data_IF_483706875000
#
_entry.id   IF_483706875000
#
_cell.length_a   1.000
_cell.length_b   1.000
_cell.length_c   1.000
_cell.angle_alpha   90.00
_cell.angle_beta   90.00
_cell.angle_gamma   90.00
#
_symmetry.space_group_name_H-M   'P 1'
#
loop_
_entity.id
_entity.type
_entity.pdbx_description
1 polymer ?
#
# COMPACT_ATOMS: atom_id res chain seq x y z
N UNK A 1 -2.72 -8.43 15.11
CA UNK A 1 -1.79 -8.16 14.19
C UNK A 1 -0.59 -7.39 15.05
N UNK A 2 0.82 -7.58 14.48
CA UNK A 2 1.87 -7.78 14.57
C UNK A 2 2.85 -5.71 14.38
N UNK A 3 3.78 -6.22 14.69
CA UNK A 3 4.72 -4.37 14.51
C UNK A 3 4.78 -4.38 13.31
N UNK A 4 5.12 -5.31 12.05
CA UNK A 4 4.88 -5.30 10.19
C UNK A 4 3.68 -5.68 10.04
N UNK A 5 2.72 -5.32 10.85
CA UNK A 5 1.21 -5.46 9.75
C UNK A 5 0.41 -4.82 10.07
N UNK A 6 -0.64 -3.98 9.67
CA UNK A 6 -2.04 -3.19 9.64
C UNK A 6 -2.58 -3.24 8.55
N UNK A 7 -3.95 -2.98 8.95
CA UNK A 7 -5.17 -2.89 7.89
C UNK A 7 -5.31 -1.27 8.49
N UNK A 8 -5.76 -1.08 6.78
CA UNK A 8 -6.45 0.38 6.78
C UNK A 8 -7.76 0.58 6.51
N UNK A 9 -8.64 1.30 7.04
CA UNK A 9 -9.70 1.82 6.04
C UNK A 9 -9.30 3.14 5.33
N UNK A 10 -9.25 2.57 4.42
CA UNK A 10 -8.36 3.64 3.26
C UNK A 10 -9.87 4.22 2.59
N UNK A 11 -10.32 3.10 1.94
CA UNK A 11 -11.83 3.61 0.89
C UNK A 11 -12.66 4.98 1.19
N UNK A 12 -12.90 5.05 2.49
CA UNK A 12 -14.09 6.27 2.10
C UNK A 12 -13.56 8.04 2.62
N UNK A 13 -12.60 7.60 3.80
CA UNK A 13 -11.99 9.37 4.51
C UNK A 13 -11.38 9.52 3.34
N UNK A 14 -10.09 8.81 2.76
CA UNK A 14 -8.70 9.38 2.53
C UNK A 14 -9.17 9.29 0.49
N UNK A 15 -9.57 8.73 0.08
CA UNK A 15 -10.01 8.96 -1.55
C UNK A 15 -11.09 10.15 -1.60
N UNK A 16 -12.01 10.40 -0.62
CA UNK A 16 -12.75 11.57 -0.82
C UNK A 16 -11.92 13.32 -1.05
N UNK A 17 -10.73 12.87 0.05
CA UNK A 17 -9.36 13.87 0.15
C UNK A 17 -9.02 13.84 -0.45
N UNK A 18 -8.48 12.50 -1.39
CA UNK A 18 -7.05 12.25 -2.36
C UNK A 18 -8.08 13.08 -3.89
N UNK A 19 -8.85 13.06 -4.09
CA UNK A 19 -9.69 13.81 -5.01
C UNK A 19 -8.96 15.12 -4.83
N UNK A 20 -8.81 15.91 -4.05
CA UNK A 20 -8.23 17.10 -3.71
C UNK A 20 -6.92 17.69 -3.43
N UNK A 21 -6.07 16.63 -3.42
CA UNK A 21 -4.98 16.51 -3.69
C UNK A 21 -4.09 17.16 -5.13
N UNK A 22 -3.15 18.38 -4.70
CA UNK A 22 -2.70 18.74 -6.11
C UNK A 22 -2.06 17.46 -6.30
N UNK A 23 -0.95 17.85 -7.76
CA UNK A 23 -0.23 17.12 -8.07
C UNK A 23 1.46 16.38 -7.09
N UNK A 24 1.72 17.87 -6.37
CA UNK A 24 2.95 17.85 -5.43
C UNK A 24 2.63 17.14 -4.35
N UNK A 25 0.80 17.34 -4.21
CA UNK A 25 0.79 16.49 -2.22
C UNK A 25 1.23 15.00 -3.09
N UNK A 26 1.20 14.77 -4.31
CA UNK A 26 0.92 13.08 -4.37
C UNK A 26 1.91 12.95 -4.71
N UNK A 27 3.37 13.28 -5.29
CA UNK A 27 4.80 13.10 -5.40
C UNK A 27 5.32 12.63 -4.22
N UNK A 28 6.40 11.87 -4.41
CA UNK A 28 7.50 11.26 -3.41
C UNK A 28 8.84 11.42 -4.12
N UNK A 29 9.51 11.79 -3.82
CA UNK A 29 11.01 12.00 -3.86
C UNK A 29 11.43 10.87 -3.66
N UNK A 30 11.99 9.75 -4.78
CA UNK A 30 12.69 8.65 -4.47
C UNK A 30 14.03 8.85 -4.30
N UNK A 31 14.77 7.86 -3.63
CA UNK A 31 16.08 7.51 -4.17
C UNK A 31 16.73 7.46 -5.48
N UNK A 32 17.63 7.36 -6.62
CA UNK A 32 17.81 6.08 -7.40
C UNK A 32 19.09 5.05 -7.18
N UNK A 33 18.64 3.88 -6.81
CA UNK A 33 19.65 2.98 -6.48
C UNK A 33 20.98 2.99 -6.93
N UNK A 34 21.46 4.02 -6.62
CA UNK A 34 23.17 3.81 -6.61
C UNK A 34 23.60 3.87 -5.44
N UNK A 35 24.00 2.79 -5.01
CA UNK A 35 24.26 1.83 -3.36
C UNK A 35 24.37 2.88 -2.42
N UNK A 36 23.97 2.28 -1.06
CA UNK A 36 24.10 3.31 0.34
C UNK A 36 26.08 3.51 0.04
N UNK A 37 25.80 5.09 -0.25
CA UNK A 37 27.67 5.47 0.00
C UNK A 37 27.32 6.40 1.42
N UNK A 38 28.39 6.06 2.48
CA UNK A 38 28.30 6.71 3.65
C UNK A 38 28.29 8.14 3.15
N UNK A 39 28.55 8.79 2.03
CA UNK A 39 28.85 10.06 2.04
C UNK A 39 27.93 10.97 1.65
N UNK A 40 26.84 10.42 1.32
CA UNK A 40 25.49 10.39 0.63
C UNK A 40 24.07 11.07 2.12
N UNK A 41 23.27 11.99 1.81
CA UNK A 41 22.32 12.40 2.93
C UNK A 41 21.66 11.02 2.73
N UNK A 42 21.47 10.30 4.12
CA UNK A 42 20.13 9.19 4.19
C UNK A 42 18.80 10.10 5.33
N UNK A 43 18.43 10.86 5.47
CA UNK A 43 17.66 11.52 5.98
C UNK A 43 16.54 11.41 5.27
N UNK A 44 15.32 11.81 5.53
CA UNK A 44 13.77 11.22 4.65
C UNK A 44 13.45 12.59 3.78
N UNK A 45 14.29 12.45 2.83
CA UNK A 45 14.21 13.40 1.12
C UNK A 45 12.60 13.84 1.45
N UNK A 46 11.58 13.28 1.65
CA UNK A 46 9.83 14.05 1.44
C UNK A 46 9.98 15.27 2.44
N UNK A 47 10.77 14.51 3.97
CA UNK A 47 10.43 15.81 4.73
C UNK A 47 11.06 16.88 4.50
N UNK A 48 12.70 16.57 4.47
CA UNK A 48 13.78 17.76 3.51
C UNK A 48 13.92 18.20 2.39
N UNK A 49 13.74 18.14 1.61
CA UNK A 49 13.73 18.54 0.19
C UNK A 49 12.91 18.63 -0.63
N UNK A 50 11.23 17.86 -0.42
CA UNK A 50 10.42 18.12 -1.11
C UNK A 50 10.08 19.27 -0.68
N UNK A 51 9.93 20.15 0.33
CA UNK A 51 9.23 21.40 0.50
C UNK A 51 9.97 22.67 0.19
N UNK A 52 11.96 22.18 -0.65
CA UNK A 52 12.27 22.96 -1.29
C UNK A 52 12.21 23.06 -2.48
N UNK A 53 12.12 21.99 -3.08
CA UNK A 53 11.89 22.18 -4.77
C UNK A 53 10.32 22.82 -4.87
N UNK A 54 9.40 22.39 -3.87
CA UNK A 54 8.36 23.53 -3.99
C UNK A 54 8.24 24.71 -4.42
N UNK A 55 9.17 25.27 -3.51
CA UNK A 55 9.47 27.16 -3.33
C UNK A 55 9.90 26.97 -4.38
N UNK A 56 10.96 26.76 -4.95
CA UNK A 56 11.56 26.88 -6.22
C UNK A 56 10.76 26.80 -7.52
N UNK A 57 10.04 25.72 -7.28
CA UNK A 57 9.03 25.78 -8.73
C UNK A 57 8.18 26.88 -8.93
N UNK A 58 7.42 27.33 -7.51
CA UNK A 58 6.46 28.50 -7.40
C UNK A 58 7.17 29.78 -7.76
N UNK A 59 8.75 30.05 -7.40
CA UNK A 59 9.75 31.02 -7.67
C UNK A 59 9.94 30.89 -9.08
N UNK A 60 10.16 30.52 -9.93
CA UNK A 60 10.11 29.97 -11.44
C UNK A 60 8.56 30.52 -11.72
N UNK A 61 7.63 30.27 -11.08
CA UNK A 61 6.34 30.18 -11.85
C UNK A 61 5.75 31.94 -11.97
N UNK A 62 6.17 32.09 -10.82
CA UNK A 62 5.84 33.79 -10.36
C UNK A 62 7.07 34.85 -11.24
N UNK A 63 8.18 34.23 -11.56
CA UNK A 63 9.29 35.40 -12.62
C UNK A 63 8.29 35.04 -14.07
N UNK A 64 7.84 34.17 -14.68
CA UNK A 64 7.24 33.86 -15.88
C UNK A 64 6.17 34.94 -15.94
N UNK A 65 5.22 35.36 -15.10
CA UNK A 65 4.29 36.29 -15.24
C UNK A 65 4.29 37.88 -15.05
N UNK A 66 5.76 38.26 -14.94
CA UNK A 66 6.32 39.53 -14.73
C UNK A 66 6.87 39.91 -16.14
N UNK A 67 6.05 40.62 -17.28
CA UNK A 67 6.75 41.06 -17.92
C UNK A 67 6.62 42.41 -18.09
N UNK A 68 7.83 42.80 -17.48
CA UNK A 68 7.72 44.83 -18.17
C UNK A 68 8.72 45.23 -17.17
N UNK A 69 9.98 45.28 -16.93
CA UNK A 69 11.28 46.12 -16.89
C UNK A 69 12.51 45.39 -16.88
N UNK A 70 12.86 46.09 -17.75
CA UNK A 70 14.74 45.82 -18.12
C UNK A 70 15.30 45.55 -16.72
N UNK A 71 16.64 45.31 -16.20
CA UNK A 71 17.51 44.82 -15.14
C UNK A 71 18.32 43.38 -15.02
N UNK A 72 19.19 43.18 -15.76
CA UNK A 72 20.07 42.36 -15.19
C UNK A 72 20.33 42.23 -13.88
N UNK A 73 20.10 40.75 -13.28
CA UNK A 73 20.54 40.98 -12.35
C UNK A 73 20.35 39.20 -12.02
N UNK A 74 21.44 38.12 -12.76
CA UNK A 74 21.43 36.19 -12.52
C UNK A 74 21.37 36.08 -11.41
N UNK A 75 20.61 36.02 -10.83
CA UNK A 75 20.26 35.46 -9.29
C UNK A 75 19.28 33.89 -9.22
N UNK A 76 20.03 33.22 -10.45
CA UNK A 76 19.69 31.52 -10.22
C UNK A 76 20.08 31.01 -9.15
N UNK A 77 19.13 31.46 -8.13
CA UNK A 77 18.77 30.38 -6.72
C UNK A 77 18.97 28.89 -6.64
N UNK A 78 20.22 28.64 -6.86
CA UNK A 78 20.58 27.49 -6.93
C UNK A 78 20.19 26.78 -5.87
N UNK A 79 19.16 25.53 -6.09
CA UNK A 79 18.58 24.55 -4.95
C UNK A 79 19.70 23.95 -4.34
N UNK A 80 19.65 23.92 -2.40
CA UNK A 80 20.63 23.65 -1.71
C UNK A 80 20.91 22.22 -1.99
N UNK A 81 22.09 21.83 -2.97
CA UNK A 81 22.63 20.78 -3.34
C UNK A 81 22.79 19.51 -1.84
N UNK A 82 22.89 20.18 -0.88
CA UNK A 82 23.42 19.91 0.38
C UNK A 82 22.00 19.33 1.77
N UNK A 83 21.85 18.53 2.50
CA UNK A 83 21.06 18.61 3.41
C UNK A 83 21.12 19.16 4.43
N UNK A 84 20.37 20.20 5.09
CA UNK A 84 19.51 21.20 5.84
C UNK A 84 19.73 20.71 7.38
N UNK A 85 19.79 19.48 7.16
CA UNK A 85 19.83 18.90 8.74
C UNK A 85 21.29 18.17 8.63
N UNK A 86 22.06 16.94 7.95
CA UNK A 86 23.01 16.08 8.19
C UNK A 86 24.61 16.78 7.54
N UNK A 87 24.34 18.29 6.89
CA UNK A 87 25.11 18.60 5.53
C UNK A 87 26.14 17.97 5.05
N UNK A 88 25.75 16.77 4.37
CA UNK A 88 25.54 15.78 3.55
C UNK A 88 25.23 16.24 2.39
N UNK A 89 25.49 15.73 1.09
CA UNK A 89 25.02 16.18 -0.15
C UNK A 89 23.93 15.21 -0.15
N UNK A 90 23.01 15.65 -1.23
CA UNK A 90 21.47 14.77 -1.76
C UNK A 90 22.23 13.95 -2.23
N UNK A 91 21.70 12.82 -2.94
CA UNK A 91 21.82 11.64 -3.75
C UNK A 91 21.00 11.84 -4.65
N UNK A 92 21.12 11.64 -5.78
CA UNK A 92 20.65 11.10 -7.61
C UNK A 92 18.58 10.79 -6.59
N UNK A 93 17.57 11.72 -6.68
CA UNK A 93 16.54 11.34 -6.80
C UNK A 93 15.79 11.29 -8.20
N UNK A 94 14.46 11.02 -8.06
CA UNK A 94 12.95 10.74 -9.11
C UNK A 94 11.87 11.43 -8.23
N UNK A 95 11.93 12.41 -9.20
CA UNK A 95 9.90 12.50 -8.59
C UNK A 95 8.82 11.86 -9.50
N UNK A 96 8.51 10.87 -8.00
CA UNK A 96 7.49 10.16 -8.56
C UNK A 96 5.94 10.54 -8.87
N UNK A 97 5.12 11.04 -9.14
CA UNK A 97 3.90 11.19 -9.01
C UNK A 97 2.59 9.78 -8.68
N UNK A 98 1.90 9.71 -8.17
CA UNK A 98 0.96 8.82 -8.19
C UNK A 98 0.01 8.96 -8.41
N UNK A 99 -0.95 8.38 -9.05
CA UNK A 99 -2.36 8.49 -9.74
C UNK A 99 -2.97 8.73 -8.59
N UNK A 100 -5.03 8.60 -8.91
CA UNK A 100 -5.91 9.01 -8.00
C UNK A 100 -6.25 7.40 -7.63
N UNK A 101 -5.79 6.12 -8.22
CA UNK A 101 -6.29 4.78 -7.99
C UNK A 101 -6.15 4.22 -6.60
N UNK A 102 -6.86 3.45 -6.19
CA UNK A 102 -6.57 3.10 -5.25
C UNK A 102 -5.11 1.89 -5.18
N UNK A 103 -4.37 1.84 -6.24
CA UNK A 103 -3.11 1.05 -6.64
C UNK A 103 -2.28 1.97 -6.66
N UNK A 104 -2.62 3.12 -7.13
CA UNK A 104 -1.41 4.36 -6.68
C UNK A 104 -1.16 4.53 -5.49
N UNK A 105 -2.40 5.16 -4.78
CA UNK A 105 -2.55 5.44 -3.58
C UNK A 105 -1.68 4.42 -2.51
N UNK A 106 -2.03 3.32 -2.29
CA UNK A 106 -1.16 1.97 -1.99
C UNK A 106 0.55 1.71 -2.36
N UNK A 107 0.62 2.25 -3.65
CA UNK A 107 2.32 2.25 -4.14
C UNK A 107 2.59 3.54 -3.51
N UNK A 108 2.41 4.43 -3.91
CA UNK A 108 2.70 6.14 -2.89
C UNK A 108 3.05 5.12 -1.30
N UNK A 109 1.85 4.79 -0.91
CA UNK A 109 2.44 4.46 0.69
C UNK A 109 3.22 4.00 0.78
N UNK A 110 3.69 2.27 0.07
CA UNK A 110 5.11 1.78 -0.33
C UNK A 110 6.09 2.63 -0.28
N UNK A 111 6.16 3.29 -1.39
CA UNK A 111 7.15 4.39 -1.42
C UNK A 111 7.83 5.00 -0.61
N UNK A 112 6.58 5.59 0.36
CA UNK A 112 7.07 6.12 1.26
C UNK A 112 7.35 5.67 2.70
N UNK A 113 7.03 4.37 2.60
CA UNK A 113 7.82 3.26 3.58
C UNK A 113 9.00 3.18 3.07
N UNK A 114 9.55 2.63 2.10
CA UNK A 114 10.97 2.39 1.58
C UNK A 114 11.41 4.00 1.95
N UNK A 115 11.12 4.89 1.59
CA UNK A 115 12.21 6.12 1.38
C UNK A 115 12.56 6.81 3.14
N UNK A 116 11.31 6.35 3.56
CA UNK A 116 11.84 7.12 5.40
C UNK A 116 12.27 5.78 6.04
N UNK A 117 12.28 4.55 5.90
CA UNK A 117 12.87 3.37 6.87
C UNK A 117 13.86 2.42 6.03
N UNK A 118 13.91 2.44 4.74
CA UNK A 118 15.23 1.60 3.74
C UNK A 118 14.27 0.62 3.69
N UNK A 119 13.03 -0.31 3.84
CA UNK A 119 12.63 -1.23 4.03
C UNK A 119 11.53 -1.44 3.27
N UNK A 120 11.17 -2.23 2.25
CA UNK A 120 9.93 -2.57 1.31
C UNK A 120 9.21 -3.05 2.26
N UNK A 121 7.83 -2.70 1.88
CA UNK A 121 6.75 -3.39 2.29
C UNK A 121 5.99 -3.76 1.24
N UNK A 122 4.71 -4.99 1.01
CA UNK A 122 3.90 -5.84 0.48
C UNK A 122 2.61 -5.25 1.05
N UNK A 123 1.39 -5.02 0.05
CA UNK A 123 -0.07 -4.41 0.12
C UNK A 123 -0.94 -5.52 -0.38
N UNK A 124 -2.02 -5.68 0.08
CA UNK A 124 -3.20 -6.40 -0.39
C UNK A 124 -4.80 -5.12 0.01
N UNK A 125 -5.10 -4.72 -1.15
CA UNK A 125 -6.33 -4.28 -2.00
C UNK A 125 -7.57 -4.88 -1.65
N UNK A 126 -8.63 -5.24 -0.85
CA UNK A 126 -10.07 -5.82 -1.38
C UNK A 126 -11.16 -5.56 -0.19
N UNK A 127 -12.14 -5.57 -0.49
CA UNK A 127 -13.00 -5.05 0.43
C UNK A 127 -13.10 -5.83 1.46
N UNK A 128 -12.38 -6.39 2.11
CA UNK A 128 -12.60 -6.81 3.58
C UNK A 128 -11.04 -7.13 4.52
N UNK A 129 -11.06 -6.89 5.31
CA UNK A 129 -9.69 -7.69 5.77
C UNK A 129 -9.11 -8.65 5.85
N UNK A 130 -10.33 -9.49 5.58
CA UNK A 130 -9.80 -11.25 5.36
C UNK A 130 -9.50 -11.08 3.68
N UNK A 131 -9.63 -10.74 3.19
CA UNK A 131 -9.18 -11.09 1.36
C UNK A 131 -8.17 -9.83 1.73
N UNK A 132 -8.41 -8.69 2.10
CA UNK A 132 -6.73 -7.81 2.14
C UNK A 132 -5.61 -8.40 2.67
N UNK A 133 -5.63 -9.35 3.54
CA UNK A 133 -4.77 -10.18 4.38
C UNK A 133 -4.04 -11.53 3.53
N UNK A 134 -5.07 -11.80 2.39
CA UNK A 134 -4.39 -13.26 1.70
C UNK A 134 -4.11 -12.55 0.92
N UNK A 135 -4.35 -11.08 0.13
CA UNK A 135 -4.01 -10.47 -1.00
C UNK A 135 -2.42 -9.74 -0.73
N UNK A 136 -1.94 -9.32 0.77
CA UNK A 136 -0.88 -8.90 0.72
C UNK A 136 -0.02 -9.79 0.74
N UNK A 137 -0.10 -11.47 0.59
CA UNK A 137 0.91 -12.94 0.65
C UNK A 137 1.09 -12.84 -0.41
N UNK A 138 0.18 -12.87 -1.49
CA UNK A 138 0.51 -12.87 -3.06
C UNK A 138 1.32 -12.97 -3.85
N UNK A 139 1.60 -11.48 -3.59
CA UNK A 139 3.04 -10.72 -4.26
C UNK A 139 4.11 -10.30 -3.83
N UNK A 140 4.37 -11.09 -2.12
CA UNK A 140 5.63 -10.87 -1.74
C UNK A 140 7.18 -11.67 -2.46
N UNK A 141 7.78 -10.65 -2.14
CA UNK A 141 8.03 -9.45 -1.30
C UNK A 141 8.06 -8.25 -2.32
N UNK A 142 7.80 -7.09 -1.49
CA UNK A 142 7.86 -5.82 -2.53
C UNK A 142 6.90 -5.67 -3.45
N UNK A 143 5.23 -6.14 -3.25
CA UNK A 143 4.43 -5.93 -4.51
C UNK A 143 3.22 -5.85 -3.59
N UNK A 144 2.42 -5.55 -4.60
CA UNK A 144 0.85 -5.24 -4.26
C UNK A 144 -0.19 -6.11 -5.06
N UNK A 145 -1.54 -6.34 -4.55
CA UNK A 145 -2.34 -7.31 -5.40
C UNK A 145 -3.65 -6.68 -5.09
N UNK A 146 -4.56 -6.64 -5.87
CA UNK A 146 -6.22 -5.50 -5.75
C UNK A 146 -7.01 -6.78 -6.02
N UNK A 147 -7.75 -7.09 -5.49
CA UNK A 147 -9.52 -7.86 -5.77
C UNK A 147 -10.64 -6.23 -6.20
N UNK A 148 -11.20 -6.47 -7.06
CA UNK A 148 -11.96 -5.57 -7.48
C UNK A 148 -13.16 -5.76 -6.37
N UNK A 149 -13.94 -4.64 -5.82
CA UNK A 149 -15.25 -4.66 -5.10
C UNK A 149 -16.29 -5.23 -6.00
N UNK A 150 -16.36 -6.21 -6.53
CA UNK A 150 -17.33 -6.80 -7.08
C UNK A 150 -17.64 -8.55 -7.12
N UNK A 151 -18.77 -8.78 -6.91
CA UNK A 151 -18.79 -10.07 -6.53
C UNK A 151 -18.31 -11.62 -7.30
N UNK A 152 -18.56 -10.91 -8.75
CA UNK A 152 -17.48 -12.08 -9.54
C UNK A 152 -16.30 -12.47 -9.09
N UNK A 153 -15.41 -11.14 -9.16
CA UNK A 153 -14.38 -11.04 -8.64
C UNK A 153 -13.88 -11.74 -7.46
N UNK A 154 -14.89 -11.48 -6.71
CA UNK A 154 -14.37 -11.79 -5.32
C UNK A 154 -14.39 -13.38 -5.44
N UNK A 155 -15.62 -14.20 -5.86
CA UNK A 155 -16.06 -15.48 -6.00
C UNK A 155 -15.14 -16.15 -6.25
N UNK A 156 -14.48 -15.61 -8.09
CA UNK A 156 -13.16 -16.28 -8.86
C UNK A 156 -12.48 -16.31 -7.92
N UNK A 157 -11.87 -15.03 -7.03
CA UNK A 157 -10.43 -15.20 -6.19
C UNK A 157 -10.41 -16.23 -5.12
N UNK A 158 -11.83 -16.49 -4.46
CA UNK A 158 -12.18 -17.24 -3.74
C UNK A 158 -12.35 -18.73 -3.79
N UNK A 159 -12.58 -18.94 -4.87
CA UNK A 159 -13.12 -20.74 -5.11
C UNK A 159 -11.94 -21.49 -4.79
N UNK A 160 -11.11 -21.27 -5.78
CA UNK A 160 -9.50 -22.08 -5.37
C UNK A 160 -8.51 -21.84 -4.63
N UNK A 161 -9.05 -20.30 -3.80
CA UNK A 161 -7.97 -20.27 -3.24
C UNK A 161 -7.89 -21.60 -1.65
N UNK A 162 -6.50 -21.86 -1.72
CA UNK A 162 -6.52 -22.95 -0.56
C UNK A 162 -6.77 -22.73 0.72
N UNK A 163 -7.44 -23.07 1.70
CA UNK A 163 -7.91 -23.43 3.03
C UNK A 163 -6.70 -22.67 4.09
N UNK A 164 -5.73 -23.04 3.75
CA UNK A 164 -4.33 -23.35 4.28
C UNK A 164 -3.76 -21.45 4.58
N UNK A 165 -4.53 -20.95 3.52
CA UNK A 165 -4.12 -19.38 3.28
C UNK A 165 -4.97 -18.65 3.55
N UNK A 166 -6.10 -18.89 4.63
CA UNK A 166 -7.16 -17.92 5.37
C UNK A 166 -6.16 -17.82 6.10
N UNK A 167 -6.47 -16.79 6.99
CA UNK A 167 -6.12 -16.42 8.37
C UNK A 167 -7.09 -16.88 9.48
N UNK A 168 -6.21 -17.68 10.49
CA UNK A 168 -7.38 -18.37 11.14
C UNK A 168 -7.85 -19.49 10.97
N UNK A 169 -7.15 -20.58 9.66
CA UNK A 169 -7.01 -21.82 9.80
C UNK A 169 -5.29 -22.48 9.74
N UNK A 170 -4.96 -23.00 11.31
CA UNK A 170 -3.85 -23.33 11.26
C UNK A 170 -3.80 -24.46 10.64
N UNK A 171 -2.36 -25.53 10.72
CA UNK A 171 -2.07 -26.16 10.63
C UNK A 171 -3.04 -27.51 10.56
N UNK A 172 -3.34 -27.56 12.17
CA UNK A 172 -4.48 -28.63 13.16
C UNK A 172 -5.57 -28.86 12.04
N UNK A 173 -6.51 -27.43 11.94
CA UNK A 173 -7.80 -27.18 11.34
C UNK A 173 -7.55 -27.23 9.42
N UNK A 174 -6.34 -27.30 9.41
CA UNK A 174 -5.85 -27.70 7.83
C UNK A 174 -6.12 -29.33 7.97
N UNK A 175 -5.43 -30.10 8.51
CA UNK A 175 -4.91 -31.11 8.37
C UNK A 175 -6.46 -31.96 8.58
N UNK A 176 -7.28 -31.47 9.61
CA UNK A 176 -8.77 -31.98 10.14
C UNK A 176 -9.38 -31.57 8.92
N UNK A 177 -9.59 -30.50 8.09
CA UNK A 177 -10.26 -30.43 6.75
C UNK A 177 -10.00 -31.33 5.39
N UNK A 178 -8.42 -31.72 5.25
CA UNK A 178 -7.64 -32.08 4.25
C UNK A 178 -8.20 -33.82 4.77
N UNK A 179 -8.52 -34.18 6.08
CA UNK A 179 -8.82 -35.39 6.23
C UNK A 179 -10.47 -35.86 5.75
N UNK A 180 -11.09 -34.42 6.03
CA UNK A 180 -12.43 -34.65 5.15
C UNK A 180 -12.80 -34.45 3.40
N UNK A 181 -11.71 -34.08 3.03
CA UNK A 181 -11.38 -33.97 1.66
C UNK A 181 -11.73 -32.37 1.31
N UNK A 182 -11.14 -31.65 2.23
CA UNK A 182 -11.57 -30.67 1.82
C UNK A 182 -10.10 -29.79 2.26
N UNK A 183 -10.14 -28.91 0.47
CA UNK A 183 -8.58 -28.17 0.33
C UNK A 183 -8.84 -27.20 0.14
N UNK A 184 -10.11 -26.54 -0.37
CA UNK A 184 -10.02 -25.10 -1.06
C UNK A 184 -11.51 -24.39 -0.69
N UNK A 185 -11.89 -23.56 -0.52
CA UNK A 185 -12.98 -22.52 -0.33
C UNK A 185 -14.08 -23.44 -1.16
N UNK A 186 -13.88 -23.60 -2.15
CA UNK A 186 -15.04 -24.55 -2.93
C UNK A 186 -15.46 -25.41 -2.30
N UNK A 187 -14.69 -26.29 -1.64
CA UNK A 187 -14.52 -27.73 -1.06
C UNK A 187 -15.23 -27.54 0.14
N UNK A 188 -14.99 -26.03 1.30
CA UNK A 188 -15.89 -25.81 2.16
C UNK A 188 -17.14 -25.59 2.15
N UNK A 189 -17.64 -25.41 0.62
CA UNK A 189 -18.98 -24.16 0.68
C UNK A 189 -19.85 -25.82 -0.19
N UNK A 190 -19.14 -26.90 -1.26
CA UNK A 190 -19.53 -28.10 -1.30
C UNK A 190 -19.89 -29.04 -0.33
N UNK A 191 -18.99 -28.98 0.58
CA UNK A 191 -19.13 -29.93 2.17
C UNK A 191 -19.81 -29.18 3.10
N UNK A 192 -20.54 -27.98 3.52
CA UNK A 192 -21.34 -27.27 4.11
C UNK A 192 -21.93 -27.94 5.06
N UNK A 193 -23.03 -29.03 4.55
CA UNK A 193 -23.96 -30.13 4.71
C UNK A 193 -23.06 -30.84 5.79
N UNK A 194 -21.95 -31.66 5.59
CA UNK A 194 -21.19 -32.34 6.49
C UNK A 194 -20.37 -31.35 7.70
N UNK A 195 -19.92 -30.46 7.15
CA UNK A 195 -19.42 -29.45 8.11
C UNK A 195 -20.12 -28.81 9.07
N UNK A 196 -21.62 -28.97 8.49
CA UNK A 196 -22.54 -28.10 9.80
C UNK A 196 -22.65 -29.24 11.36
N UNK A 197 -22.69 -30.45 10.77
CA UNK A 197 -22.92 -31.49 11.62
C UNK A 197 -21.55 -31.71 12.45
N UNK A 198 -20.25 -31.72 11.91
CA UNK A 198 -19.17 -32.27 12.01
C UNK A 198 -18.14 -30.99 13.41
N UNK A 199 -18.40 -29.76 12.99
CA UNK A 199 -18.22 -28.22 13.67
C UNK A 199 -18.89 -27.60 14.78
N UNK A 200 -18.62 -27.29 15.84
CA UNK A 200 -19.17 -26.50 16.23
C UNK A 200 -19.93 -25.22 15.90
N UNK A 201 -21.03 -24.55 15.58
CA UNK A 201 -21.94 -23.21 15.47
C UNK A 201 -20.58 -22.01 14.96
N UNK A 202 -19.91 -21.96 15.83
CA UNK A 202 -18.69 -20.75 15.63
C UNK A 202 -17.72 -21.14 14.16
N UNK A 203 -16.97 -22.34 13.70
CA UNK A 203 -16.17 -22.75 13.35
C UNK A 203 -16.62 -22.85 11.80
N UNK A 204 -18.03 -23.48 12.11
CA UNK A 204 -18.98 -23.55 11.03
C UNK A 204 -19.19 -22.22 10.26
N UNK A 205 -19.60 -21.15 10.73
CA UNK A 205 -20.07 -20.04 10.41
C UNK A 205 -19.01 -19.09 10.21
N UNK A 206 -17.54 -19.17 10.62
CA UNK A 206 -16.70 -18.94 10.16
C UNK A 206 -16.06 -19.57 8.64
N UNK A 207 -16.34 -20.60 8.20
CA UNK A 207 -16.01 -21.23 7.23
C UNK A 207 -16.98 -20.90 6.28
N UNK A 208 -17.64 -20.54 6.42
CA UNK A 208 -19.34 -20.31 5.50
C UNK A 208 -18.92 -18.21 5.03
N UNK A 209 -18.36 -17.96 6.08
CA UNK A 209 -18.33 -16.42 5.84
C UNK A 209 -16.86 -16.50 4.29
N UNK A 210 -15.92 -17.57 5.09
CA UNK A 210 -14.68 -17.65 3.64
C UNK A 210 -15.43 -18.08 2.60
N UNK A 211 -15.62 -18.89 2.76
CA UNK A 211 -15.73 -19.29 1.19
C UNK A 211 -16.96 -18.65 0.13
N UNK A 212 -17.79 -17.33 1.02
CA UNK A 212 -18.48 -16.92 0.61
C UNK A 212 -17.95 -15.28 0.52
N UNK A 213 -16.38 -15.36 0.64
CA UNK A 213 -15.47 -14.17 0.73
C UNK A 213 -15.86 -12.68 1.84
N UNK A 214 -16.65 -13.17 2.82
CA UNK A 214 -17.24 -12.34 3.63
C UNK A 214 -15.83 -12.18 5.04
N UNK A 215 -15.84 -10.50 5.06
CA UNK A 215 -14.87 -10.75 6.20
C UNK A 215 -15.60 -9.60 6.93
N UNK A 216 -14.83 -8.55 7.89
CA UNK A 216 -14.70 -7.70 8.44
C UNK A 216 -14.93 -6.06 7.23
N UNK A 217 -15.34 -5.31 7.36
CA UNK A 217 -14.88 -4.36 6.55
C UNK A 217 -15.18 -3.21 6.92
N UNK A 218 -14.87 -3.22 8.12
CA UNK A 218 -14.27 -2.45 9.03
C UNK A 218 -13.16 -2.84 10.66
N UNK A 219 -12.54 -1.18 10.51
CA UNK A 219 -10.93 -1.73 11.80
C UNK A 219 -11.83 -0.99 12.83
N UNK A 220 -11.44 -1.44 14.19
CA UNK A 220 -11.84 -0.90 15.23
C UNK A 220 -10.51 -0.31 15.20
N UNK A 221 -10.31 1.30 15.55
CA UNK A 221 -9.53 1.63 16.20
C UNK A 221 -9.33 2.14 17.34
#
# INVERSE_FOLDING_TARGET
>A
MSLDEAYLEYWTEHFEKRVHLSEYERTVVCRKTDGCSKTLCNCDLNLKLKPLLLQHELSKHNSSLSSDTAGETDHSEKLSTTCLLCGRPYPVYDLVTFGMSPDDSVNEMRAKIEQKTGLTASAGIAPNTMLAKVCSDKNKPNGQYRILPDRDTVMEFITDLPTRKISGIGKVSETMLNALGVYTCKDLYEQRAFLYHLYSPISFNYFMRICLGIGSTFVER
#
